data_IF_390163933937
#
_entry.id   IF_390163933937
#
_cell.length_a   1.000
_cell.length_b   1.000
_cell.length_c   1.000
_cell.angle_alpha   90.00
_cell.angle_beta   90.00
_cell.angle_gamma   90.00
#
_symmetry.space_group_name_H-M   'P 1'
#
loop_
_entity.id
_entity.type
_entity.pdbx_description
1 polymer ?
#
# COMPACT_ATOMS: atom_id res chain seq x y z
N UNK A 1 -17.94 24.39 -3.59
CA UNK A 1 -16.70 23.84 -3.37
C UNK A 1 -16.74 23.52 -1.81
N UNK A 2 -17.84 22.56 -1.08
CA UNK A 2 -17.38 22.33 0.25
C UNK A 2 -16.23 21.76 0.36
N UNK A 3 -15.31 22.89 1.76
CA UNK A 3 -14.15 22.29 2.25
C UNK A 3 -14.18 21.38 3.15
N UNK A 4 -13.42 20.12 2.88
CA UNK A 4 -13.99 18.97 3.68
C UNK A 4 -12.84 18.90 4.74
N UNK A 5 -13.53 19.42 5.76
CA UNK A 5 -12.75 19.58 6.91
C UNK A 5 -11.97 18.44 7.63
N UNK A 6 -10.82 18.28 6.93
CA UNK A 6 -9.82 17.10 7.07
C UNK A 6 -9.55 17.46 8.87
N UNK A 7 -9.57 18.39 9.65
CA UNK A 7 -8.95 18.78 10.87
C UNK A 7 -9.95 18.09 11.86
N UNK A 8 -11.68 17.96 11.23
CA UNK A 8 -12.62 16.84 11.77
C UNK A 8 -12.79 15.48 11.72
N UNK A 9 -11.86 15.03 10.82
CA UNK A 9 -11.53 13.80 10.06
C UNK A 9 -10.14 13.16 11.06
N UNK A 10 -8.89 14.18 11.21
CA UNK A 10 -7.83 14.12 11.70
C UNK A 10 -8.20 14.16 13.82
N UNK A 11 -9.38 14.97 13.88
CA UNK A 11 -10.11 14.86 15.72
C UNK A 11 -10.95 13.53 15.80
N UNK A 12 -11.24 13.02 14.72
CA UNK A 12 -11.21 11.75 14.96
C UNK A 12 -10.96 10.60 15.24
N UNK A 13 -9.55 10.35 14.37
CA UNK A 13 -9.09 9.58 14.07
C UNK A 13 -7.76 9.99 15.82
N UNK A 14 -7.53 11.09 16.17
CA UNK A 14 -6.95 11.02 17.31
C UNK A 14 -7.57 11.29 18.53
N UNK A 15 -8.79 11.01 18.39
CA UNK A 15 -10.28 10.28 19.54
C UNK A 15 -10.21 8.60 19.91
N UNK A 16 -10.21 7.94 18.37
CA UNK A 16 -9.63 6.61 18.15
C UNK A 16 -8.38 5.81 18.88
N UNK A 17 -7.39 7.24 18.47
CA UNK A 17 -5.84 6.31 19.24
C UNK A 17 -6.08 6.81 20.27
N UNK A 18 -6.80 7.70 21.42
CA UNK A 18 -6.44 7.67 22.88
C UNK A 18 -7.47 6.86 23.54
N UNK A 19 -8.67 6.54 22.78
CA UNK A 19 -9.18 5.28 23.29
C UNK A 19 -8.84 3.98 23.77
N UNK A 20 -7.97 3.63 22.27
CA UNK A 20 -6.99 2.59 21.85
C UNK A 20 -5.82 2.39 23.10
N UNK A 21 -5.48 3.58 22.89
CA UNK A 21 -4.05 3.22 24.10
C UNK A 21 -4.59 3.37 25.37
N UNK A 22 -5.79 3.86 25.89
CA UNK A 22 -6.80 4.04 26.79
C UNK A 22 -6.97 2.07 27.64
N UNK A 23 -7.85 1.49 26.52
CA UNK A 23 -7.94 0.32 26.00
C UNK A 23 -7.16 -0.59 26.65
N UNK A 24 -5.22 -0.25 25.96
CA UNK A 24 -4.04 -0.92 26.25
C UNK A 24 -3.55 -0.76 27.40
N UNK A 25 -3.66 0.50 28.05
CA UNK A 25 -3.52 0.82 29.13
C UNK A 25 -3.94 0.07 30.29
N UNK A 26 -5.61 0.04 29.87
CA UNK A 26 -6.33 -1.03 31.34
C UNK A 26 -6.16 -2.24 31.01
N UNK A 27 -5.74 -2.91 30.09
CA UNK A 27 -5.42 -3.67 29.67
C UNK A 27 -4.06 -4.85 30.74
N UNK A 28 -3.51 -3.68 30.69
CA UNK A 28 -2.05 -3.86 31.16
C UNK A 28 -2.28 -3.74 32.95
N UNK A 29 -2.83 -3.73 33.38
CA UNK A 29 -3.51 -2.81 34.54
C UNK A 29 -4.25 -4.31 35.31
N UNK A 30 -4.98 -4.83 34.62
CA UNK A 30 -5.98 -5.96 34.85
C UNK A 30 -5.09 -7.40 35.24
N UNK A 31 -3.73 -7.31 34.75
CA UNK A 31 -3.24 -8.83 35.10
C UNK A 31 -3.73 -9.57 36.47
N UNK A 32 -3.70 -8.88 37.42
CA UNK A 32 -3.21 -9.07 39.04
C UNK A 32 -4.84 -8.93 39.60
N UNK A 33 -6.12 -9.15 39.37
CA UNK A 33 -7.31 -9.21 39.97
C UNK A 33 -8.03 -10.42 39.19
N UNK A 34 -8.96 -11.33 40.27
CA UNK A 34 -9.81 -11.70 39.22
C UNK A 34 -11.04 -11.64 38.92
N UNK A 35 -11.07 -10.81 38.02
CA UNK A 35 -12.00 -9.89 37.99
C UNK A 35 -12.80 -11.15 36.63
N UNK A 36 -14.11 -11.75 36.98
CA UNK A 36 -15.00 -12.34 36.35
C UNK A 36 -16.24 -11.25 36.20
N UNK A 37 -15.72 -10.61 35.00
CA UNK A 37 -16.68 -9.40 34.42
C UNK A 37 -16.77 -9.74 33.50
N UNK A 38 -17.03 -10.86 32.72
CA UNK A 38 -17.72 -10.74 31.71
C UNK A 38 -18.86 -9.64 30.78
N UNK A 39 -18.14 -8.90 30.55
CA UNK A 39 -18.69 -7.72 29.65
C UNK A 39 -19.26 -8.12 28.19
N UNK A 40 -20.17 -9.38 29.03
CA UNK A 40 -21.59 -9.37 27.37
C UNK A 40 -22.09 -8.38 27.26
N UNK A 41 -21.00 -7.31 26.26
CA UNK A 41 -22.03 -6.52 25.55
C UNK A 41 -22.75 -7.50 24.83
N UNK A 42 -23.89 -8.21 24.98
CA UNK A 42 -24.60 -8.67 23.88
C UNK A 42 -25.25 -7.59 22.62
N UNK A 43 -24.57 -7.68 21.60
CA UNK A 43 -24.99 -6.43 20.45
C UNK A 43 -26.07 -7.76 20.29
N UNK A 44 -27.66 -7.04 20.28
CA UNK A 44 -28.52 -8.25 19.70
C UNK A 44 -28.14 -8.33 18.47
N UNK A 45 -28.90 -9.42 17.72
CA UNK A 45 -28.78 -9.78 16.24
C UNK A 45 -29.47 -8.43 15.51
N UNK A 46 -30.54 -8.42 16.04
CA UNK A 46 -31.21 -7.45 15.44
C UNK A 46 -30.64 -5.96 14.86
N UNK A 47 -29.43 -5.73 16.31
CA UNK A 47 -28.60 -4.18 16.47
C UNK A 47 -27.35 -4.47 15.17
N UNK A 48 -26.84 -5.38 14.70
CA UNK A 48 -26.02 -6.22 14.45
C UNK A 48 -26.67 -5.77 12.84
N UNK A 49 -27.75 -6.83 12.58
CA UNK A 49 -28.08 -6.90 11.49
C UNK A 49 -28.61 -4.99 10.65
N UNK A 50 -29.30 -4.36 11.76
CA UNK A 50 -29.97 -2.91 11.51
C UNK A 50 -27.95 -2.20 11.10
N UNK A 51 -27.19 -2.71 11.97
CA UNK A 51 -25.62 -1.48 11.27
C UNK A 51 -25.64 -1.90 10.21
N UNK A 52 -25.13 -3.80 9.03
CA UNK A 52 -25.26 -4.27 7.95
C UNK A 52 -26.56 -3.53 7.15
N UNK A 53 -27.77 -3.50 7.68
CA UNK A 53 -28.13 -2.93 6.62
C UNK A 53 -28.00 -1.57 6.19
N UNK A 54 -27.48 -0.66 7.13
CA UNK A 54 -27.29 1.25 7.33
C UNK A 54 -26.25 0.74 6.46
N UNK A 55 -25.45 1.02 6.79
CA UNK A 55 -23.69 0.46 6.04
C UNK A 55 -24.15 -0.31 4.46
N UNK A 56 -24.84 -1.33 4.10
CA UNK A 56 -25.01 -1.53 2.91
C UNK A 56 -25.43 -0.22 2.29
N UNK A 57 -26.74 0.26 2.83
CA UNK A 57 -27.53 1.22 2.02
C UNK A 57 -26.36 2.44 1.87
N UNK A 58 -25.85 2.78 2.72
CA UNK A 58 -24.70 3.64 2.71
C UNK A 58 -23.47 4.16 1.27
N UNK A 59 -23.31 2.56 1.45
CA UNK A 59 -22.14 1.87 0.27
C UNK A 59 -22.86 1.69 -0.92
N UNK A 60 -24.01 1.41 -1.07
CA UNK A 60 -25.33 1.55 -2.50
C UNK A 60 -25.30 2.73 -2.62
N UNK A 61 -25.89 3.48 -2.15
CA UNK A 61 -26.05 5.11 -2.51
C UNK A 61 -24.56 5.79 -2.96
N UNK A 62 -23.48 5.80 -2.16
CA UNK A 62 -22.17 5.83 -2.68
C UNK A 62 -21.63 5.56 -4.23
N UNK A 63 -22.17 4.18 -4.01
CA UNK A 63 -21.79 3.60 -5.52
C UNK A 63 -22.41 4.09 -6.49
N UNK A 64 -23.65 3.99 -6.10
CA UNK A 64 -24.60 4.57 -7.41
C UNK A 64 -24.30 6.15 -7.66
N UNK A 65 -24.36 7.08 -7.11
CA UNK A 65 -23.74 8.22 -7.52
C UNK A 65 -22.37 8.65 -8.06
N UNK A 66 -21.39 8.02 -7.86
CA UNK A 66 -19.97 7.40 -8.16
C UNK A 66 -20.26 7.13 -9.77
N UNK A 67 -20.94 6.18 -10.00
CA UNK A 67 -21.17 5.57 -11.53
C UNK A 67 -21.70 6.68 -12.20
N UNK A 68 -23.01 7.43 -11.57
CA UNK A 68 -23.78 8.34 -12.50
C UNK A 68 -22.62 9.79 -12.68
N UNK A 69 -21.85 10.15 -11.85
CA UNK A 69 -20.73 10.89 -12.33
C UNK A 69 -19.87 10.43 -13.01
N UNK A 70 -19.24 9.45 -12.98
CA UNK A 70 -18.38 8.68 -14.10
C UNK A 70 -19.17 8.75 -15.46
N UNK A 71 -20.40 8.66 -15.48
CA UNK A 71 -20.92 7.81 -16.89
C UNK A 71 -21.26 9.60 -17.29
N UNK A 72 -21.63 10.74 -16.43
CA UNK A 72 -22.07 12.10 -17.03
C UNK A 72 -20.56 12.69 -17.86
N UNK A 73 -19.21 12.22 -16.93
CA UNK A 73 -18.36 12.62 -17.20
C UNK A 73 -17.64 12.21 -18.34
N UNK A 74 -18.16 10.80 -18.95
CA UNK A 74 -18.01 9.84 -20.20
C UNK A 74 -18.61 10.76 -21.41
N UNK A 75 -19.86 10.85 -20.83
CA UNK A 75 -21.03 11.42 -22.03
C UNK A 75 -20.19 13.15 -22.72
N UNK A 76 -19.82 13.66 -21.49
CA UNK A 76 -19.04 14.98 -21.93
C UNK A 76 -17.79 14.79 -22.61
N UNK A 77 -16.62 13.78 -22.24
CA UNK A 77 -15.27 13.45 -22.96
C UNK A 77 -15.83 13.03 -24.60
N UNK A 78 -16.88 12.00 -24.74
CA UNK A 78 -17.50 11.86 -26.17
C UNK A 78 -18.37 12.74 -26.85
N UNK A 79 -18.75 13.46 -26.33
CA UNK A 79 -19.30 14.80 -26.78
C UNK A 79 -18.04 15.90 -27.45
N UNK A 80 -17.18 16.14 -26.28
CA UNK A 80 -16.41 17.20 -26.78
C UNK A 80 -15.29 16.40 -28.02
N UNK A 81 -15.23 15.21 -27.88
CA UNK A 81 -13.67 14.19 -29.12
C UNK A 81 -14.98 14.47 -30.43
N UNK A 82 -16.70 14.31 -30.26
CA UNK A 82 -17.06 14.23 -31.64
C UNK A 82 -16.84 15.72 -31.81
N UNK A 83 -17.11 16.82 -31.26
CA UNK A 83 -16.59 18.20 -31.58
C UNK A 83 -15.56 18.32 -32.01
N UNK A 84 -14.15 18.10 -31.72
CA UNK A 84 -13.29 18.01 -32.21
C UNK A 84 -13.00 17.48 -33.74
N UNK A 85 -13.91 15.99 -33.56
CA UNK A 85 -13.65 15.03 -34.95
C UNK A 85 -14.29 15.70 -36.26
N UNK A 86 -15.89 16.51 -35.73
CA UNK A 86 -16.40 17.44 -36.64
C UNK A 86 -15.36 18.79 -37.34
N UNK A 87 -14.52 19.17 -35.82
CA UNK A 87 -14.04 20.35 -36.35
C UNK A 87 -12.49 19.99 -37.43
N UNK A 88 -12.25 19.08 -37.14
CA UNK A 88 -10.92 18.21 -37.75
C UNK A 88 -11.43 18.20 -39.21
N UNK A 89 -12.38 17.57 -39.38
CA UNK A 89 -13.42 16.87 -40.80
C UNK A 89 -13.36 18.17 -41.76
N UNK A 90 -14.41 19.34 -40.76
CA UNK A 90 -14.53 20.73 -41.75
C UNK A 90 -13.29 21.53 -42.06
N UNK A 91 -11.92 21.01 -41.71
CA UNK A 91 -10.64 21.36 -42.26
C UNK A 91 -10.66 21.14 -43.61
N UNK A 92 -9.42 22.36 -44.15
CA UNK A 92 -10.14 21.79 -45.47
C UNK A 92 -8.58 20.98 -46.03
N UNK A 93 -9.04 19.76 -46.79
CA UNK A 93 -8.03 18.82 -47.00
C UNK A 93 -6.74 19.54 -47.35
N UNK A 94 -6.03 19.43 -46.53
CA UNK A 94 -3.99 20.08 -46.57
C UNK A 94 -4.09 19.20 -48.56
N UNK A 95 -3.91 20.56 -49.13
CA UNK A 95 -3.58 20.44 -50.25
C UNK A 95 -2.54 19.81 -50.41
N UNK A 96 -2.42 18.64 -51.46
CA UNK A 96 -1.23 17.69 -52.06
C UNK A 96 0.43 18.38 -52.30
N UNK A 97 0.52 19.12 -51.12
CA UNK A 97 1.84 19.60 -51.29
C UNK A 97 2.93 18.55 -51.76
N UNK A 98 3.27 18.77 -52.77
CA UNK A 98 4.76 17.61 -53.20
C UNK A 98 5.40 18.29 -52.53
N UNK A 99 5.85 17.25 -51.47
CA UNK A 99 7.35 17.54 -50.35
C UNK A 99 8.65 16.98 -51.50
N UNK A 100 8.60 16.83 -52.58
CA UNK A 100 9.91 16.60 -53.72
C UNK A 100 10.86 17.80 -53.88
N UNK A 101 10.25 18.67 -53.62
CA UNK A 101 11.58 20.02 -53.20
C UNK A 101 12.18 20.05 -52.26
N UNK A 102 11.37 19.92 -50.89
CA UNK A 102 11.95 19.53 -49.68
C UNK A 102 12.47 18.29 -49.29
N UNK A 103 12.19 17.08 -49.88
CA UNK A 103 13.07 16.19 -49.79
C UNK A 103 14.79 16.11 -50.48
N UNK A 104 14.84 17.11 -51.49
CA UNK A 104 15.86 17.73 -52.08
C UNK A 104 16.71 18.36 -50.79
N UNK A 105 16.31 19.04 -50.08
CA UNK A 105 16.82 20.06 -49.31
C UNK A 105 17.50 19.17 -47.92
N UNK A 106 16.77 18.19 -47.90
CA UNK A 106 17.65 17.14 -46.72
C UNK A 106 18.87 16.43 -47.24
N UNK A 107 20.13 16.45 -46.46
CA UNK A 107 20.94 15.77 -47.49
C UNK A 107 20.88 14.01 -47.05
N UNK A 108 21.34 13.62 -47.66
CA UNK A 108 21.02 11.90 -47.59
C UNK A 108 21.57 11.24 -46.45
N UNK A 109 20.53 10.44 -46.03
CA UNK A 109 20.31 9.99 -44.32
C UNK A 109 21.98 8.88 -44.68
N UNK A 110 22.56 10.07 -43.68
CA UNK A 110 24.18 9.27 -43.52
C UNK A 110 23.94 7.85 -43.01
N UNK A 111 24.38 7.22 -43.48
CA UNK A 111 24.39 5.30 -42.60
C UNK A 111 25.17 5.49 -41.38
N UNK A 112 24.44 5.78 -40.64
CA UNK A 112 24.82 5.69 -38.91
C UNK A 112 25.20 3.76 -38.58
N UNK A 113 26.17 3.39 -39.04
CA UNK A 113 26.28 2.22 -38.72
C UNK A 113 26.27 2.07 -37.15
N UNK A 114 24.77 1.38 -36.59
CA UNK A 114 24.94 0.93 -34.63
C UNK A 114 25.99 -0.09 -34.83
N UNK A 115 27.15 0.14 -34.32
CA UNK A 115 27.83 -0.66 -33.50
C UNK A 115 27.07 -1.32 -32.37
N UNK A 116 26.11 -2.44 -32.95
CA UNK A 116 25.36 -3.39 -31.71
C UNK A 116 26.07 -4.10 -31.12
N UNK A 117 27.60 -4.73 -31.16
CA UNK A 117 28.30 -5.72 -30.44
C UNK A 117 28.94 -5.22 -29.41
N UNK A 118 29.50 -3.77 -29.32
CA UNK A 118 29.74 -3.02 -28.32
C UNK A 118 28.47 -3.16 -27.13
N UNK A 119 27.42 -2.74 -27.37
CA UNK A 119 26.10 -2.52 -26.73
C UNK A 119 25.49 -3.94 -26.15
N UNK A 120 25.30 -4.87 -27.09
CA UNK A 120 25.41 -6.66 -26.17
C UNK A 120 26.39 -6.75 -25.50
N UNK A 121 27.92 -6.62 -25.39
CA UNK A 121 28.58 -6.60 -24.48
C UNK A 121 28.72 -6.19 -23.19
N UNK A 122 28.40 -5.14 -23.11
CA UNK A 122 28.28 -3.54 -22.16
C UNK A 122 26.64 -4.70 -21.47
N UNK A 123 26.07 -5.03 -22.18
CA UNK A 123 24.41 -5.51 -21.54
C UNK A 123 25.16 -6.26 -20.98
N UNK A 124 25.69 -7.60 -21.52
CA UNK A 124 25.80 -9.10 -20.60
C UNK A 124 26.42 -8.75 -19.37
N UNK A 125 27.53 -7.65 -19.10
CA UNK A 125 28.25 -7.14 -18.17
C UNK A 125 27.48 -6.57 -16.97
N UNK A 126 26.43 -5.70 -17.33
CA UNK A 126 25.00 -5.07 -16.77
C UNK A 126 24.25 -6.49 -15.77
N UNK A 127 23.97 -7.27 -16.83
CA UNK A 127 23.04 -8.14 -16.17
C UNK A 127 23.67 -9.02 -15.26
N UNK A 128 25.02 -9.53 -15.58
CA UNK A 128 25.68 -10.05 -14.61
C UNK A 128 26.17 -9.72 -13.51
N UNK A 129 26.22 -8.51 -13.22
CA UNK A 129 26.52 -7.21 -11.99
C UNK A 129 24.99 -7.52 -11.26
N UNK A 130 23.51 -7.09 -11.87
CA UNK A 130 22.62 -6.82 -11.28
C UNK A 130 21.98 -8.52 -10.62
N UNK A 131 22.44 -9.39 -11.55
CA UNK A 131 22.37 -11.00 -11.31
C UNK A 131 23.10 -11.05 -9.72
N UNK A 132 24.44 -10.68 -9.30
CA UNK A 132 25.12 -10.73 -8.48
C UNK A 132 24.32 -10.20 -7.33
N UNK A 133 24.78 -9.02 -7.53
CA UNK A 133 23.75 -8.01 -6.86
C UNK A 133 22.50 -8.29 -5.69
N UNK A 134 21.51 -9.20 -6.71
CA UNK A 134 20.28 -9.64 -6.75
C UNK A 134 20.74 -10.94 -5.46
N UNK A 135 22.21 -11.89 -5.79
CA UNK A 135 21.92 -12.85 -4.96
C UNK A 135 22.71 -12.26 -3.68
N UNK A 136 23.49 -11.65 -3.44
CA UNK A 136 23.95 -11.15 -2.20
C UNK A 136 23.42 -10.43 -1.41
N UNK A 137 21.83 -10.02 -1.87
CA UNK A 137 21.26 -9.01 -1.19
C UNK A 137 20.18 -10.24 -0.47
N UNK A 138 19.50 -11.57 -0.96
CA UNK A 138 19.10 -12.10 -0.79
C UNK A 138 19.46 -13.44 0.40
N UNK A 139 20.90 -13.66 0.16
CA UNK A 139 21.92 -14.41 0.94
C UNK A 139 22.13 -13.30 2.35
N UNK A 140 21.78 -12.30 2.04
CA UNK A 140 22.00 -11.22 3.45
C UNK A 140 20.54 -11.13 3.97
N UNK A 141 19.58 -10.90 3.59
CA UNK A 141 17.90 -10.97 4.48
C UNK A 141 18.28 -12.60 4.80
N UNK A 142 18.63 -13.70 4.09
CA UNK A 142 18.72 -14.74 4.85
C UNK A 142 19.32 -15.12 5.64
N UNK A 143 20.45 -14.93 5.98
CA UNK A 143 21.81 -14.58 7.09
C UNK A 143 20.96 -13.70 8.35
N UNK A 144 20.29 -12.59 7.93
CA UNK A 144 19.61 -11.98 8.72
C UNK A 144 18.56 -12.55 9.63
N UNK A 145 17.83 -13.24 8.77
CA UNK A 145 16.37 -13.99 9.30
C UNK A 145 16.98 -15.30 10.22
N UNK A 146 18.25 -15.88 9.70
CA UNK A 146 18.41 -17.08 10.52
C UNK A 146 19.64 -16.82 11.57
N UNK A 147 19.81 -15.56 11.70
CA UNK A 147 20.61 -14.89 13.13
C UNK A 147 19.24 -14.23 13.73
N UNK A 148 18.14 -13.97 13.25
CA UNK A 148 16.95 -13.17 14.30
C UNK A 148 16.84 -14.53 15.01
N UNK A 149 16.04 -15.39 14.40
CA UNK A 149 15.86 -17.09 15.00
C UNK A 149 16.71 -17.40 15.97
N UNK A 150 18.24 -17.27 15.53
CA UNK A 150 19.28 -17.85 16.75
C UNK A 150 19.10 -17.08 17.95
N UNK A 151 19.20 -15.65 17.78
CA UNK A 151 18.79 -14.54 18.81
C UNK A 151 17.36 -14.89 19.27
N UNK A 152 16.44 -14.93 19.04
CA UNK A 152 15.42 -15.48 20.10
C UNK A 152 15.18 -16.55 20.53
N UNK A 153 16.15 -17.45 20.24
CA UNK A 153 15.81 -18.84 21.03
C UNK A 153 16.93 -18.80 22.17
N UNK A 154 18.16 -18.28 21.80
CA UNK A 154 19.21 -17.59 23.30
C UNK A 154 18.40 -16.59 24.23
N UNK A 155 17.59 -15.77 23.60
CA UNK A 155 16.75 -14.89 24.75
C UNK A 155 15.41 -15.56 25.48
N UNK A 156 14.98 -16.48 24.42
CA UNK A 156 14.23 -17.61 25.64
C UNK A 156 14.50 -18.21 26.60
N UNK A 157 15.90 -19.03 26.49
CA UNK A 157 16.74 -19.81 27.20
C UNK A 157 17.12 -19.18 28.61
N UNK A 158 18.03 -17.52 28.18
CA UNK A 158 18.44 -16.99 29.10
C UNK A 158 17.04 -16.20 30.33
N UNK A 159 15.87 -15.86 29.62
CA UNK A 159 14.46 -15.61 30.37
C UNK A 159 13.84 -16.59 30.99
N UNK A 160 14.12 -17.98 30.40
CA UNK A 160 13.98 -19.28 31.31
C UNK A 160 14.52 -19.19 32.52
N UNK A 161 16.25 -19.46 32.27
CA UNK A 161 17.36 -19.79 33.55
C UNK A 161 16.42 -18.49 34.44
N UNK A 162 16.75 -17.51 33.94
CA UNK A 162 16.00 -16.35 35.07
C UNK A 162 15.32 -16.61 35.79
N UNK A 163 14.17 -17.19 35.45
CA UNK A 163 12.77 -17.42 35.71
C UNK A 163 13.17 -18.78 36.96
N UNK A 164 13.81 -19.65 36.46
CA UNK A 164 14.21 -20.44 37.70
C UNK A 164 14.93 -20.35 38.70
N UNK A 165 15.92 -19.31 38.13
CA UNK A 165 17.00 -19.00 39.42
C UNK A 165 15.77 -18.40 40.33
N UNK A 166 14.47 -17.40 40.09
CA UNK A 166 14.18 -16.64 40.69
C UNK A 166 13.14 -17.11 41.48
N UNK A 167 12.57 -18.16 41.26
CA UNK A 167 12.09 -19.33 41.91
C UNK A 167 12.62 -19.86 42.88
N UNK A 168 13.73 -20.50 42.50
CA UNK A 168 14.06 -21.18 43.22
C UNK A 168 14.99 -20.11 44.44
N UNK A 169 14.92 -18.93 44.02
CA UNK A 169 15.43 -18.12 45.28
C UNK A 169 14.09 -18.12 46.31
N UNK A 170 12.54 -17.51 45.89
CA UNK A 170 11.53 -17.32 46.44
C UNK A 170 11.54 -18.97 47.20
N UNK A 171 11.30 -19.58 46.63
CA UNK A 171 10.64 -20.96 47.33
C UNK A 171 12.04 -21.20 48.52
N UNK A 172 13.45 -20.65 48.55
CA UNK A 172 14.66 -20.82 49.97
C UNK A 172 14.04 -19.75 50.44
N UNK A 173 13.55 -18.81 50.23
CA UNK A 173 13.15 -17.96 50.93
C UNK A 173 12.10 -18.05 51.93
N UNK A 174 11.19 -18.74 51.28
CA UNK A 174 9.71 -19.45 51.97
C UNK A 174 9.99 -20.93 53.22
N UNK A 175 11.01 -21.49 52.99
CA UNK A 175 11.74 -22.21 53.77
C UNK A 175 12.65 -22.05 54.95
N UNK A 176 12.65 -21.06 55.56
CA UNK A 176 13.29 -20.02 56.54
C UNK A 176 12.29 -19.41 57.36
#
# INVERSE_FOLDING_TARGET
>A
MDDIHYDAIFGKLSEISTKLDSIQATSKTKENQPVHQMVNQSVSQEEIESIVKTQATIVGKYMEYTHQVQTEHHNKLLTSIGGVKKQIEALPVPEKISFEPIMKLFPKPKKVTICGFEFLRTSVIITILILAFFFSLVLNIKQMDDYRTLKNGHNLQIEYMQKMQTREKEDNKKSK
#
